data_IF_586500958647
#
_entry.id   IF_586500958647
#
_cell.length_a   1.000
_cell.length_b   1.000
_cell.length_c   1.000
_cell.angle_alpha   90.00
_cell.angle_beta   90.00
_cell.angle_gamma   90.00
#
_symmetry.space_group_name_H-M   'P 1'
#
loop_
_entity.id
_entity.type
_entity.pdbx_description
1 polymer ?
#
# COMPACT_ATOMS: atom_id res chain seq x y z
N UNK A 1 3.13 0.23 -15.54
CA UNK A 1 3.45 0.06 -14.17
C UNK A 1 2.51 0.20 -13.10
N UNK A 2 3.39 -1.05 -11.99
CA UNK A 2 2.22 -1.55 -11.27
C UNK A 2 3.52 -1.15 -9.96
N UNK A 3 2.61 -1.24 -8.81
CA UNK A 3 3.31 -0.46 -7.82
C UNK A 3 2.66 -0.72 -6.54
N UNK A 4 3.28 -0.93 -5.77
CA UNK A 4 3.38 -2.25 -4.47
C UNK A 4 3.25 -0.46 -3.36
N UNK A 5 2.24 -0.32 -2.46
CA UNK A 5 2.07 0.68 -0.93
C UNK A 5 2.14 -0.42 -0.27
N UNK A 6 2.72 -0.65 1.18
CA UNK A 6 1.94 -1.14 1.79
C UNK A 6 2.01 0.44 2.86
N UNK A 7 0.94 -0.09 4.04
CA UNK A 7 0.46 1.25 4.64
C UNK A 7 -0.08 1.99 3.99
N UNK A 8 -1.09 1.59 2.81
CA UNK A 8 -1.92 2.45 2.20
C UNK A 8 -2.91 3.08 2.79
N UNK A 9 -3.32 2.83 3.74
CA UNK A 9 -4.23 3.58 4.51
C UNK A 9 -4.09 4.65 5.05
N UNK A 10 -2.40 4.38 6.07
CA UNK A 10 -1.86 5.04 6.37
C UNK A 10 -1.39 6.72 5.85
N UNK A 11 -1.64 7.98 6.48
CA UNK A 11 -1.50 9.52 5.62
C UNK A 11 -0.55 9.13 4.71
N UNK A 12 0.77 8.80 4.77
CA UNK A 12 1.99 8.85 3.24
C UNK A 12 1.94 8.37 2.66
N UNK A 13 0.97 6.90 2.99
CA UNK A 13 0.74 5.68 2.30
C UNK A 13 -0.53 6.30 0.60
N UNK A 14 -1.44 6.95 1.52
CA UNK A 14 -2.52 7.24 0.87
C UNK A 14 -2.37 8.10 -0.14
N UNK A 15 -1.49 9.56 0.44
CA UNK A 15 -1.06 10.32 -0.24
C UNK A 15 -0.40 10.11 -1.64
N UNK A 16 0.20 8.83 -1.20
CA UNK A 16 1.03 8.88 -2.77
C UNK A 16 0.33 7.82 -3.41
N UNK A 17 -0.67 6.84 -2.69
CA UNK A 17 -1.22 6.19 -3.77
C UNK A 17 -2.30 6.72 -4.66
N UNK A 18 -2.74 7.85 -3.90
CA UNK A 18 -3.54 8.72 -4.83
C UNK A 18 -2.89 9.77 -6.03
N UNK A 19 -1.88 10.42 -5.71
CA UNK A 19 -0.83 11.19 -6.64
C UNK A 19 -0.41 10.07 -7.89
N UNK A 20 -0.33 8.21 -7.46
CA UNK A 20 0.23 7.43 -8.75
C UNK A 20 -1.08 7.32 -9.83
N UNK A 21 -2.11 7.19 -8.62
CA UNK A 21 -3.60 6.58 -9.31
C UNK A 21 -4.01 7.59 -10.24
N UNK A 22 -3.99 8.90 -9.78
CA UNK A 22 -4.16 10.14 -10.81
C UNK A 22 -3.50 9.96 -11.72
N UNK A 23 -2.22 9.72 -11.92
CA UNK A 23 -1.54 9.64 -13.30
C UNK A 23 -1.32 8.06 -13.67
N UNK A 24 -2.56 7.16 -13.73
CA UNK A 24 -2.65 5.88 -14.26
C UNK A 24 -1.98 5.03 -14.34
N UNK A 25 -1.22 4.88 -12.85
CA UNK A 25 -0.53 3.60 -12.59
C UNK A 25 -1.12 3.02 -11.50
N UNK A 26 -0.57 1.49 -12.22
CA UNK A 26 -1.74 0.66 -11.11
C UNK A 26 -1.12 0.55 -9.97
N UNK A 27 -1.73 0.81 -8.48
CA UNK A 27 -1.37 0.67 -7.64
C UNK A 27 -2.03 -0.87 -6.75
N UNK A 28 -1.27 -1.83 -5.94
CA UNK A 28 -1.38 -2.28 -4.81
C UNK A 28 -1.61 -2.35 -3.40
N UNK A 29 -2.26 -1.74 -3.24
CA UNK A 29 -2.23 -1.14 -1.71
C UNK A 29 -2.45 -2.58 -0.84
N UNK A 30 -1.46 -2.39 0.28
CA UNK A 30 -1.82 -3.52 1.43
C UNK A 30 -1.23 -2.63 2.44
N UNK A 31 -2.33 -2.59 3.87
CA UNK A 31 -2.59 -2.88 4.76
C UNK A 31 -3.12 -3.47 6.09
N UNK A 32 -2.57 -3.85 6.98
CA UNK A 32 -3.38 -4.90 8.00
C UNK A 32 -4.32 -3.68 8.97
N UNK A 33 -4.84 -2.77 8.38
CA UNK A 33 -5.96 -1.91 8.76
C UNK A 33 -5.53 -2.06 10.44
N UNK A 34 -4.63 -2.45 11.23
CA UNK A 34 -4.42 -2.16 12.72
C UNK A 34 -3.66 -0.65 12.81
N UNK A 35 -4.75 -0.01 14.24
CA UNK A 35 -4.39 1.06 14.10
C UNK A 35 -4.22 1.75 15.85
N UNK A 36 -2.68 2.13 15.54
CA UNK A 36 -2.72 3.57 16.38
C UNK A 36 -3.44 4.43 16.15
N UNK A 37 -4.00 4.98 15.58
CA UNK A 37 -4.96 5.81 15.11
C UNK A 37 -6.29 5.33 14.74
N UNK A 38 -7.64 6.45 14.41
CA UNK A 38 -8.76 5.76 14.18
C UNK A 38 -9.07 4.98 12.96
N UNK A 39 -9.39 3.64 13.16
CA UNK A 39 -9.75 2.82 12.36
C UNK A 39 -11.02 3.61 11.07
N UNK A 40 -11.51 4.46 11.31
CA UNK A 40 -12.65 5.44 10.36
C UNK A 40 -12.01 6.01 9.65
N UNK A 41 -10.75 6.39 10.33
CA UNK A 41 -10.00 7.50 9.25
C UNK A 41 -9.55 6.65 8.12
N UNK A 42 -9.08 5.03 8.73
CA UNK A 42 -8.28 4.58 7.68
C UNK A 42 -9.24 4.01 6.66
N UNK A 43 -10.27 3.06 7.05
CA UNK A 43 -11.69 2.82 6.22
C UNK A 43 -11.95 4.22 5.00
N UNK A 44 -11.80 5.33 6.04
CA UNK A 44 -12.54 6.15 4.61
C UNK A 44 -11.64 7.08 3.53
N UNK A 45 -10.07 6.30 3.86
CA UNK A 45 -8.72 6.59 2.91
C UNK A 45 -9.17 5.28 2.21
N UNK A 46 -9.79 4.23 2.69
CA UNK A 46 -9.52 2.81 1.73
C UNK A 46 -10.77 3.41 0.78
N UNK A 47 -11.80 3.54 1.05
CA UNK A 47 -12.92 3.99 0.18
C UNK A 47 -12.86 4.87 -1.10
N UNK A 48 -11.92 6.32 -0.34
CA UNK A 48 -11.28 6.99 -1.56
C UNK A 48 -10.71 6.28 -2.85
N UNK A 49 -9.56 5.47 -2.27
CA UNK A 49 -8.80 4.41 -3.16
C UNK A 49 -9.49 3.66 -4.15
N UNK A 50 -10.44 3.01 -2.99
CA UNK A 50 -11.27 2.17 -3.80
C UNK A 50 -12.28 2.62 -4.97
N UNK A 51 -12.29 3.86 -5.55
CA UNK A 51 -12.87 4.47 -6.31
C UNK A 51 -12.31 4.65 -7.61
N UNK A 52 -11.00 4.32 -7.28
CA UNK A 52 -9.77 4.23 -8.88
C UNK A 52 -10.25 2.68 -9.44
N UNK A 53 -10.29 2.87 -10.48
CA UNK A 53 -10.31 1.46 -11.16
C UNK A 53 -8.71 0.37 -10.89
N UNK A 54 -7.61 1.77 -11.04
CA UNK A 54 -6.15 0.47 -11.28
C UNK A 54 -5.84 0.90 -9.67
N UNK A 55 -6.76 0.08 -8.75
CA UNK A 55 -6.33 0.36 -7.52
C UNK A 55 -6.82 -1.12 -6.70
N UNK A 56 -5.73 -1.95 -6.73
CA UNK A 56 -6.44 -2.97 -6.22
C UNK A 56 -6.21 -3.18 -4.51
N UNK A 57 -6.95 -3.47 -3.25
CA UNK A 57 -6.28 -3.85 -1.94
C UNK A 57 -6.25 -4.86 -1.55
N UNK A 58 -5.36 -5.51 -0.19
CA UNK A 58 -5.30 -6.79 0.00
C UNK A 58 -5.10 -6.47 1.96
N UNK A 59 -5.39 -7.11 2.48
CA UNK A 59 -5.70 -6.95 3.91
C UNK A 59 -4.12 -7.85 4.51
N UNK A 60 -3.79 -7.30 4.47
CA UNK A 60 -2.18 -8.30 4.70
C UNK A 60 -1.43 -7.68 6.10
N UNK A 61 -0.74 -8.46 6.66
CA UNK A 61 -0.06 -8.14 7.62
C UNK A 61 1.58 -7.78 7.56
N UNK A 62 2.36 -7.16 7.10
CA UNK A 62 3.14 -6.43 6.76
C UNK A 62 4.76 -7.44 7.53
N UNK A 63 4.51 -7.61 9.03
CA UNK A 63 5.60 -7.81 10.27
C UNK A 63 6.23 -9.13 9.48
N UNK A 64 5.46 -10.45 8.65
CA UNK A 64 5.67 -11.55 8.06
C UNK A 64 6.62 -10.87 6.83
N UNK A 65 7.85 -11.47 6.34
CA UNK A 65 8.96 -11.79 5.26
C UNK A 65 8.05 -11.84 3.64
N UNK A 66 6.81 -13.28 4.04
CA UNK A 66 5.79 -13.57 3.39
C UNK A 66 4.62 -12.96 2.67
N UNK A 67 4.98 -11.55 2.87
CA UNK A 67 3.22 -11.14 3.00
C UNK A 67 3.24 -11.34 1.31
N UNK A 68 4.24 -10.76 0.69
CA UNK A 68 4.07 -10.63 -1.26
C UNK A 68 3.99 -11.86 -1.70
N UNK A 69 3.76 -13.10 -0.57
CA UNK A 69 3.66 -14.51 -1.42
C UNK A 69 2.88 -14.86 -2.44
N UNK A 70 1.29 -14.08 -2.13
CA UNK A 70 0.27 -14.34 -2.73
C UNK A 70 0.03 -13.28 -4.06
N UNK A 71 1.09 -12.31 -4.50
CA UNK A 71 1.47 -11.51 -5.51
C UNK A 71 1.91 -12.17 -7.13
N UNK A 72 1.52 -12.43 -7.56
CA UNK A 72 2.61 -12.25 -8.78
C UNK A 72 3.48 -11.73 -8.81
N UNK A 73 4.81 -11.97 -9.40
CA UNK A 73 5.95 -11.12 -9.38
C UNK A 73 6.62 -10.34 -10.66
N UNK A 74 5.67 -10.79 -11.37
CA UNK A 74 6.43 -10.54 -12.83
C UNK A 74 5.61 -8.68 -13.20
N UNK A 75 5.94 -7.72 -13.45
CA UNK A 75 5.42 -6.54 -13.37
C UNK A 75 5.55 -5.32 -12.10
N UNK A 76 6.02 -6.29 -11.25
CA UNK A 76 6.13 -5.38 -10.11
C UNK A 76 7.41 -4.29 -10.25
N UNK A 77 7.03 -2.66 -10.37
CA UNK A 77 7.93 -2.01 -10.67
C UNK A 77 8.72 -1.56 -9.44
N UNK A 78 8.00 -1.05 -8.67
CA UNK A 78 8.34 -0.78 -7.26
C UNK A 78 7.72 -0.75 -5.95
N UNK A 79 7.71 -1.04 -5.21
CA UNK A 79 7.81 -1.31 -3.36
C UNK A 79 7.39 -0.07 -2.41
N UNK A 80 7.11 0.71 -1.87
CA UNK A 80 6.84 1.41 -1.56
C UNK A 80 6.36 1.30 -0.24
N UNK A 81 6.71 1.30 1.43
CA UNK A 81 6.95 0.30 1.99
C UNK A 81 6.63 1.38 3.28
N UNK A 82 5.18 1.76 3.57
CA UNK A 82 5.01 2.28 4.74
C UNK A 82 4.58 1.97 5.64
N UNK A 83 4.49 0.68 5.91
CA UNK A 83 3.40 -0.20 6.96
C UNK A 83 4.77 -0.47 8.07
N UNK A 84 4.81 0.50 9.14
CA UNK A 84 5.61 0.71 9.76
C UNK A 84 5.00 0.20 11.17
N UNK A 85 5.66 -0.23 11.89
CA UNK A 85 5.48 -0.10 13.37
C UNK A 85 5.53 0.88 13.85
N UNK A 86 5.81 1.35 15.26
CA UNK A 86 6.69 2.38 16.11
C UNK A 86 7.71 2.75 15.67
N UNK A 87 7.89 3.77 15.46
CA UNK A 87 9.49 4.34 14.37
C UNK A 87 9.50 3.53 13.48
N UNK A 88 8.23 4.75 12.44
CA UNK A 88 7.84 5.04 10.73
C UNK A 88 9.39 5.19 10.08
N UNK A 89 9.49 4.03 9.27
CA UNK A 89 10.38 4.01 8.21
C UNK A 89 9.68 4.19 7.01
N UNK A 90 10.06 5.05 5.75
CA UNK A 90 9.72 5.46 4.98
C UNK A 90 10.72 4.96 3.71
N UNK A 91 10.18 3.91 2.98
CA UNK A 91 11.65 3.80 2.04
C UNK A 91 10.92 3.20 0.86
N UNK A 92 11.56 2.83 -0.24
CA UNK A 92 11.36 1.90 -1.15
C UNK A 92 12.28 1.80 -1.69
N UNK A 93 12.33 0.69 -2.42
CA UNK A 93 12.78 -0.19 -3.52
C UNK A 93 12.48 -1.13 -4.79
N UNK A 94 13.17 -1.34 -5.56
CA UNK A 94 13.02 -2.03 -6.62
C UNK A 94 13.09 -3.46 -6.03
N UNK A 95 11.66 -4.11 -6.00
CA UNK A 95 11.44 -5.69 -6.04
C UNK A 95 12.33 -6.72 -6.34
N UNK A 96 13.29 -7.51 -5.37
CA UNK A 96 14.05 -8.64 -6.20
C UNK A 96 13.47 -9.61 -5.66
N UNK A 97 12.59 -10.25 -6.82
CA UNK A 97 12.03 -11.45 -6.45
C UNK A 97 13.13 -12.84 -7.40
#
# INVERSE_FOLDING_TARGET
MRVIITGCAGFIGFSLARKLLNKKIEVIGIDNLNSYYSRKLKFRRLKILNEYKNFNFYKKDCSNNNFLSFLKKDRISYIFHFAAEVGVRNSYSKPEF
#
